data_IF_759293181620
#
_entry.id   IF_759293181620
#
_cell.length_a   1.000
_cell.length_b   1.000
_cell.length_c   1.000
_cell.angle_alpha   90.00
_cell.angle_beta   90.00
_cell.angle_gamma   90.00
#
_symmetry.space_group_name_H-M   'P 1'
#
loop_
_entity.id
_entity.type
_entity.pdbx_description
1 polymer ?
#
# COMPACT_ATOMS: atom_id res chain seq x y z
N UNK A 1 25.55 -7.42 10.87
CA UNK A 1 24.05 -7.63 9.97
C UNK A 1 25.14 -8.81 8.93
N UNK A 2 24.55 -10.03 9.20
CA UNK A 2 25.54 -11.38 9.01
C UNK A 2 26.05 -11.17 7.30
N UNK A 3 26.58 -10.94 7.12
CA UNK A 3 27.04 -10.89 5.41
C UNK A 3 28.49 -12.39 5.96
N UNK A 4 27.73 -13.31 6.42
CA UNK A 4 28.50 -14.86 6.02
C UNK A 4 28.72 -15.15 4.57
N UNK A 5 29.23 -15.45 3.91
CA UNK A 5 29.44 -15.74 2.54
C UNK A 5 28.66 -17.01 2.26
N UNK A 6 27.08 -17.42 2.95
CA UNK A 6 26.69 -18.31 2.64
C UNK A 6 26.23 -18.48 0.84
N UNK A 7 26.84 -19.33 0.52
CA UNK A 7 26.31 -20.10 -0.82
C UNK A 7 26.23 -21.25 -1.34
N UNK A 8 25.98 -21.79 -0.42
CA UNK A 8 25.40 -22.93 -0.38
C UNK A 8 24.89 -23.73 0.83
N UNK A 9 23.88 -24.60 1.25
CA UNK A 9 23.30 -25.27 1.59
C UNK A 9 24.25 -25.76 3.19
N UNK A 10 25.44 -26.39 2.93
CA UNK A 10 26.00 -26.99 4.06
C UNK A 10 26.66 -25.46 4.77
N UNK A 11 27.05 -24.25 4.26
CA UNK A 11 27.13 -22.89 4.81
C UNK A 11 25.83 -22.54 5.72
N UNK A 12 24.86 -22.57 5.63
CA UNK A 12 23.43 -22.40 6.01
C UNK A 12 22.96 -23.17 6.72
N UNK A 13 23.50 -24.33 6.61
CA UNK A 13 23.24 -25.05 8.14
C UNK A 13 24.28 -24.98 9.27
N UNK A 14 25.68 -24.91 8.67
CA UNK A 14 26.52 -24.25 9.74
C UNK A 14 26.26 -22.87 10.12
N UNK A 15 25.25 -21.98 10.01
CA UNK A 15 25.14 -20.93 10.07
C UNK A 15 23.65 -21.07 11.11
N UNK A 16 22.83 -21.71 10.65
CA UNK A 16 21.63 -21.74 11.29
C UNK A 16 21.84 -22.59 12.78
N UNK A 17 23.16 -23.55 12.67
CA UNK A 17 23.14 -24.34 14.11
C UNK A 17 24.39 -23.62 14.71
N UNK A 18 24.83 -22.25 14.55
CA UNK A 18 26.09 -21.75 14.92
C UNK A 18 25.05 -20.51 15.76
N UNK A 19 23.79 -19.87 15.04
CA UNK A 19 22.97 -19.08 15.59
C UNK A 19 22.09 -19.97 16.83
N UNK A 20 21.96 -21.29 16.80
CA UNK A 20 20.95 -21.71 17.99
C UNK A 20 19.84 -21.68 18.50
N UNK A 21 19.14 -20.36 17.84
CA UNK A 21 17.63 -19.81 18.12
C UNK A 21 16.13 -20.48 17.80
N UNK A 22 15.22 -20.22 18.11
CA UNK A 22 14.05 -21.07 18.28
C UNK A 22 14.04 -20.90 16.50
N UNK A 23 14.29 -20.27 15.85
CA UNK A 23 14.25 -19.80 14.17
C UNK A 23 14.75 -21.24 13.85
N UNK A 24 15.92 -20.82 13.76
CA UNK A 24 17.40 -21.98 13.52
C UNK A 24 17.06 -23.54 13.33
N UNK A 25 16.60 -23.72 15.29
CA UNK A 25 16.33 -25.13 15.34
C UNK A 25 14.68 -25.46 14.72
N UNK A 26 13.63 -25.02 14.09
CA UNK A 26 12.75 -25.09 13.66
C UNK A 26 12.93 -25.53 12.04
N UNK A 27 13.91 -24.46 11.58
CA UNK A 27 14.32 -24.19 10.43
C UNK A 27 15.04 -25.76 10.14
N UNK A 28 16.20 -25.84 10.57
CA UNK A 28 17.22 -27.24 10.67
C UNK A 28 15.97 -28.57 10.94
N UNK A 29 15.53 -28.76 11.63
CA UNK A 29 14.10 -29.72 11.74
C UNK A 29 13.62 -30.07 10.59
N UNK A 30 13.02 -29.09 9.33
CA UNK A 30 12.54 -29.23 8.32
C UNK A 30 13.14 -29.35 7.04
N UNK A 31 14.86 -29.59 6.56
CA UNK A 31 15.66 -29.25 5.57
C UNK A 31 15.60 -30.84 5.36
N UNK A 32 15.62 -31.62 6.59
CA UNK A 32 15.53 -32.92 5.84
C UNK A 32 14.92 -33.92 5.10
N UNK A 33 13.39 -33.31 5.24
CA UNK A 33 11.96 -33.89 5.30
C UNK A 33 11.49 -34.30 3.62
N UNK A 34 12.41 -35.37 3.02
CA UNK A 34 12.11 -36.15 1.64
C UNK A 34 10.12 -36.16 1.65
N UNK A 35 9.97 -35.01 1.02
CA UNK A 35 8.59 -34.19 0.48
C UNK A 35 7.52 -35.63 0.45
N UNK A 36 7.06 -36.56 1.04
CA UNK A 36 6.26 -37.83 0.63
C UNK A 36 5.01 -37.24 1.14
N UNK A 37 4.64 -36.34 2.54
CA UNK A 37 3.76 -35.76 2.87
C UNK A 37 3.30 -34.67 2.36
N UNK A 38 4.51 -33.82 1.52
CA UNK A 38 3.94 -32.44 1.44
C UNK A 38 3.01 -32.36 0.00
N UNK A 39 2.99 -33.31 -0.81
CA UNK A 39 2.15 -32.88 -2.12
C UNK A 39 1.18 -33.10 -1.90
N UNK A 40 0.52 -33.88 -0.52
CA UNK A 40 -0.77 -33.62 -0.29
C UNK A 40 -1.45 -32.35 0.23
N UNK A 41 -0.61 -31.68 0.77
CA UNK A 41 -1.04 -30.45 1.52
C UNK A 41 -0.78 -29.07 0.96
N UNK A 42 -1.17 -28.24 0.90
CA UNK A 42 -1.12 -26.67 0.32
C UNK A 42 0.31 -26.16 0.96
N UNK A 43 1.55 -26.42 0.03
CA UNK A 43 2.24 -26.10 0.48
C UNK A 43 3.18 -24.67 -0.08
N UNK A 44 3.86 -23.76 0.44
CA UNK A 44 4.83 -22.55 -0.08
C UNK A 44 6.01 -22.48 0.33
N UNK A 45 6.75 -21.95 -0.43
CA UNK A 45 8.04 -21.60 -0.19
C UNK A 45 8.37 -20.56 0.81
N UNK A 46 8.66 -20.84 1.91
CA UNK A 46 9.70 -19.80 2.68
C UNK A 46 11.33 -19.55 2.77
N UNK A 47 11.21 -18.32 2.49
CA UNK A 47 13.05 -17.43 2.35
C UNK A 47 13.43 -17.83 3.73
N UNK A 48 14.85 -18.55 3.84
CA UNK A 48 15.28 -19.02 5.01
C UNK A 48 15.82 -17.28 5.25
N UNK A 49 16.51 -17.14 4.75
CA UNK A 49 17.38 -15.91 5.15
C UNK A 49 16.08 -14.90 4.27
N UNK A 50 14.85 -14.23 4.42
CA UNK A 50 14.30 -12.68 4.16
C UNK A 50 14.63 -12.34 3.00
N UNK A 51 13.96 -11.92 2.30
CA UNK A 51 13.97 -10.64 0.76
C UNK A 51 14.41 -9.64 1.12
N UNK A 52 13.64 -9.06 2.27
CA UNK A 52 14.41 -7.85 2.80
C UNK A 52 15.36 -7.65 3.50
N UNK A 53 15.82 -8.58 4.05
CA UNK A 53 17.40 -8.76 4.62
C UNK A 53 18.39 -9.11 3.37
N UNK A 54 18.14 -9.19 2.06
CA UNK A 54 18.96 -9.33 1.16
C UNK A 54 19.23 -11.11 0.58
N UNK A 55 18.46 -11.98 1.56
CA UNK A 55 18.49 -13.05 1.23
C UNK A 55 18.31 -13.29 -0.49
N UNK A 56 19.00 -14.73 -0.84
CA UNK A 56 18.82 -14.51 -2.41
C UNK A 56 17.95 -15.27 -2.47
N UNK A 57 16.98 -15.53 -3.88
CA UNK A 57 16.16 -16.46 -4.13
C UNK A 57 16.92 -17.80 -4.85
N UNK A 58 17.38 -18.61 -4.15
CA UNK A 58 18.41 -19.95 -4.41
C UNK A 58 17.61 -20.98 -3.94
N UNK A 59 17.79 -22.18 -4.00
CA UNK A 59 16.99 -23.14 -3.91
C UNK A 59 17.00 -23.17 -2.50
N UNK A 60 18.79 -23.36 -2.05
CA UNK A 60 19.40 -23.73 -0.83
C UNK A 60 18.77 -22.36 0.46
N UNK A 61 18.39 -21.21 -0.44
CA UNK A 61 17.45 -20.13 0.51
C UNK A 61 15.79 -21.00 0.94
N UNK A 62 15.31 -21.79 0.23
CA UNK A 62 14.10 -21.96 0.38
C UNK A 62 13.94 -23.33 0.54
N UNK A 63 12.53 -23.17 1.69
CA UNK A 63 12.33 -24.46 2.12
C UNK A 63 10.68 -24.24 2.06
N UNK A 64 10.33 -25.77 1.73
CA UNK A 64 8.35 -25.58 1.63
C UNK A 64 8.00 -25.95 2.71
N UNK A 65 7.15 -24.98 3.25
CA UNK A 65 6.28 -25.27 4.56
C UNK A 65 4.75 -24.91 3.89
N UNK A 66 4.19 -26.00 5.23
CA UNK A 66 2.68 -25.38 4.92
C UNK A 66 2.58 -24.32 5.26
N UNK A 67 1.22 -23.51 5.19
CA UNK A 67 0.61 -22.09 5.53
C UNK A 67 1.20 -21.92 6.99
N UNK A 68 0.51 -23.18 7.76
CA UNK A 68 0.36 -22.49 9.24
C UNK A 68 1.92 -22.81 9.34
N UNK A 69 2.56 -23.59 9.07
CA UNK A 69 4.35 -23.38 9.53
C UNK A 69 4.89 -22.25 8.56
N UNK A 70 4.56 -22.21 7.51
CA UNK A 70 5.09 -20.75 6.90
C UNK A 70 4.96 -19.15 7.77
N UNK A 71 3.91 -19.16 8.65
CA UNK A 71 3.50 -18.18 9.32
C UNK A 71 4.33 -18.53 10.45
N UNK A 72 4.42 -19.93 11.33
CA UNK A 72 4.70 -19.70 12.67
C UNK A 72 6.64 -19.45 12.02
N UNK A 73 7.07 -19.62 10.68
CA UNK A 73 8.33 -19.42 10.52
C UNK A 73 8.82 -17.64 10.81
N UNK A 74 7.66 -17.07 10.06
CA UNK A 74 7.62 -16.28 10.28
C UNK A 74 7.48 -15.11 11.65
N UNK A 75 6.66 -15.69 12.47
CA UNK A 75 6.30 -15.56 13.96
C UNK A 75 8.04 -15.90 14.31
N UNK A 76 8.80 -16.56 14.53
CA UNK A 76 10.02 -17.47 14.55
C UNK A 76 10.66 -15.55 14.49
N UNK A 77 11.02 -15.35 13.68
CA UNK A 77 11.68 -14.25 12.90
C UNK A 77 11.67 -12.80 13.31
N UNK A 78 10.33 -12.72 13.54
CA UNK A 78 10.17 -11.71 14.69
C UNK A 78 10.64 -11.87 15.77
N UNK A 79 10.06 -12.73 16.87
CA UNK A 79 10.95 -12.72 18.22
C UNK A 79 11.95 -12.55 18.36
N UNK A 80 12.93 -13.45 17.39
CA UNK A 80 14.51 -13.69 17.81
C UNK A 80 15.06 -12.19 16.89
N UNK A 81 14.62 -11.38 15.94
CA UNK A 81 15.48 -10.80 15.89
C UNK A 81 14.14 -8.98 15.26
N UNK A 82 13.07 -9.34 16.10
CA UNK A 82 12.46 -8.30 16.00
C UNK A 82 11.91 -7.19 14.43
N UNK A 83 11.83 -8.10 13.65
CA UNK A 83 11.86 -7.82 12.26
C UNK A 83 10.15 -7.64 12.06
N UNK A 84 9.38 -6.49 12.45
CA UNK A 84 8.05 -6.02 11.96
C UNK A 84 7.58 -6.56 10.14
N UNK A 85 8.44 -6.49 9.45
CA UNK A 85 7.87 -7.48 8.01
C UNK A 85 7.99 -8.83 8.56
N UNK A 86 7.91 -9.30 8.83
CA UNK A 86 8.18 -10.67 9.25
C UNK A 86 6.61 -11.02 10.12
N UNK A 87 6.67 -10.08 10.88
CA UNK A 87 5.62 -9.90 12.12
C UNK A 87 3.88 -9.68 11.26
N UNK A 88 4.04 -9.09 10.35
CA UNK A 88 3.05 -8.34 9.03
C UNK A 88 2.79 -10.01 8.49
N UNK A 89 3.80 -10.50 7.97
CA UNK A 89 3.86 -11.56 7.09
C UNK A 89 3.09 -12.92 7.52
N UNK A 90 3.33 -13.21 8.94
CA UNK A 90 2.57 -14.24 9.58
C UNK A 90 1.45 -13.82 9.64
N UNK A 91 0.69 -12.59 10.28
CA UNK A 91 -0.28 -12.10 9.97
C UNK A 91 -1.47 -12.37 9.25
N UNK A 92 -0.74 -11.97 7.76
CA UNK A 92 -1.25 -11.75 6.77
C UNK A 92 -1.31 -13.82 6.11
N UNK A 93 -0.41 -14.32 6.46
CA UNK A 93 -0.54 -15.68 6.10
C UNK A 93 -1.81 -16.69 7.24
N UNK A 94 -2.14 -15.88 8.16
CA UNK A 94 -3.01 -16.20 9.32
C UNK A 94 -4.39 -15.98 9.07
N UNK A 95 -4.44 -15.12 8.15
CA UNK A 95 -5.61 -14.49 7.37
C UNK A 95 -6.02 -12.93 8.25
N UNK A 96 -5.25 -12.63 9.25
CA UNK A 96 -5.04 -11.21 9.65
C UNK A 96 -4.85 -10.32 8.48
N UNK A 97 -5.08 -10.09 7.46
CA UNK A 97 -4.54 -9.44 6.44
C UNK A 97 -4.71 -7.47 6.50
N UNK A 98 -5.63 -7.21 7.49
CA UNK A 98 -5.73 -6.09 7.42
C UNK A 98 -4.46 -5.14 8.29
N UNK A 99 -4.62 -6.20 9.62
CA UNK A 99 -3.36 -5.87 10.78
C UNK A 99 -2.09 -6.20 10.20
N UNK A 100 -1.62 -7.16 9.32
CA UNK A 100 -0.79 -7.31 8.56
C UNK A 100 -0.28 -6.14 7.55
N UNK A 101 -0.96 -5.57 7.14
CA UNK A 101 -0.73 -4.84 5.67
C UNK A 101 -0.72 -3.52 6.59
N UNK A 102 -1.39 -2.95 7.65
CA UNK A 102 -0.65 -1.83 8.22
C UNK A 102 0.46 -1.78 9.34
N UNK A 103 0.80 -3.29 10.00
CA UNK A 103 2.11 -3.51 10.59
C UNK A 103 3.13 -3.12 9.73
N UNK A 104 2.97 -3.56 8.23
CA UNK A 104 4.14 -3.32 7.14
C UNK A 104 4.28 -1.75 7.31
N UNK A 105 2.97 -1.37 6.62
CA UNK A 105 3.07 0.19 6.30
C UNK A 105 3.30 1.21 7.02
N UNK A 106 3.07 1.05 8.56
CA UNK A 106 3.70 1.92 9.10
C UNK A 106 5.35 1.98 9.69
N UNK A 107 5.90 0.36 9.72
CA UNK A 107 7.01 0.49 9.53
C UNK A 107 7.96 1.04 8.56
N UNK A 108 7.33 0.67 6.82
CA UNK A 108 7.55 1.55 5.85
C UNK A 108 7.69 2.94 5.85
N UNK A 109 6.54 3.45 6.30
CA UNK A 109 6.57 4.94 6.91
C UNK A 109 7.53 5.63 7.83
N UNK A 110 7.89 4.81 8.51
CA UNK A 110 8.84 4.99 9.53
C UNK A 110 9.71 5.10 9.16
N UNK A 111 10.25 4.31 8.18
CA UNK A 111 11.43 4.12 7.24
C UNK A 111 11.88 5.37 6.67
N UNK A 112 11.10 5.26 5.68
CA UNK A 112 11.08 6.93 4.34
C UNK A 112 10.90 7.90 5.21
N UNK A 113 10.38 8.25 6.71
CA UNK A 113 10.38 9.39 7.05
C UNK A 113 11.90 9.39 7.69
N UNK A 114 12.28 8.51 8.23
CA UNK A 114 13.72 8.72 8.76
C UNK A 114 14.91 8.52 7.59
N UNK A 115 14.43 7.92 6.86
CA UNK A 115 15.46 7.96 5.79
C UNK A 115 15.71 8.97 5.05
N UNK A 116 14.40 10.27 4.91
CA UNK A 116 13.85 11.61 4.36
C UNK A 116 13.81 11.07 2.66
N UNK A 117 13.05 9.98 2.49
CA UNK A 117 13.17 9.70 0.95
C UNK A 117 11.61 10.12 0.70
N UNK A 118 11.11 9.55 -0.53
CA UNK A 118 10.02 9.92 -1.00
C UNK A 118 9.07 11.16 -0.83
N UNK A 119 8.05 10.98 -0.41
CA UNK A 119 7.50 12.14 0.24
C UNK A 119 8.23 13.07 1.17
N UNK A 120 8.39 12.57 2.14
CA UNK A 120 9.82 13.23 2.74
C UNK A 120 10.92 13.85 2.60
N UNK A 121 11.42 13.48 1.24
CA UNK A 121 12.53 14.19 0.74
C UNK A 121 12.54 15.81 0.69
N UNK A 122 12.90 16.30 1.01
CA UNK A 122 12.60 17.99 1.50
C UNK A 122 13.05 18.65 -0.45
N UNK A 123 14.06 17.94 -1.22
CA UNK A 123 14.43 18.27 -2.29
C UNK A 123 13.53 18.12 -3.69
N UNK A 124 12.96 16.76 -3.36
CA UNK A 124 11.40 16.25 -3.88
C UNK A 124 10.47 17.07 -3.87
N UNK A 125 10.15 17.42 -2.43
CA UNK A 125 9.28 18.15 -2.09
C UNK A 125 9.17 19.82 -3.09
N UNK A 126 10.63 20.21 -2.61
CA UNK A 126 10.69 21.73 -3.47
C UNK A 126 11.03 21.46 -5.19
N UNK A 127 11.02 20.20 -5.42
CA UNK A 127 11.34 20.03 -7.09
C UNK A 127 9.69 20.11 -7.53
N UNK A 128 8.91 19.36 -7.08
CA UNK A 128 7.63 19.18 -7.28
C UNK A 128 6.90 20.35 -7.14
N UNK A 129 7.02 20.81 -6.00
CA UNK A 129 6.56 22.14 -5.53
C UNK A 129 6.60 23.25 -6.91
N UNK A 130 7.61 23.37 -7.29
CA UNK A 130 7.93 23.86 -9.04
C UNK A 130 7.27 24.12 -10.00
N UNK A 131 7.12 22.41 -10.42
CA UNK A 131 6.17 22.22 -11.12
C UNK A 131 4.84 22.64 -11.78
N UNK A 132 4.54 23.13 -12.80
CA UNK A 132 3.52 23.80 -13.10
C UNK A 132 2.37 22.93 -12.72
N UNK A 133 1.42 23.55 -11.51
CA UNK A 133 0.07 22.95 -11.40
C UNK A 133 -0.79 22.64 -12.44
N UNK A 134 -1.06 21.26 -12.93
CA UNK A 134 -1.67 21.07 -14.29
C UNK A 134 -3.24 21.95 -13.61
N UNK A 135 -3.42 22.51 -14.68
CA UNK A 135 -4.92 23.70 -14.18
C UNK A 135 -5.78 22.43 -13.90
N UNK A 136 -6.29 22.50 -12.81
CA UNK A 136 -7.14 21.33 -12.90
C UNK A 136 -8.50 21.96 -14.01
N UNK A 137 -8.64 20.86 -14.67
CA UNK A 137 -10.08 21.41 -15.64
C UNK A 137 -11.16 21.89 -15.00
N UNK A 138 -11.29 23.21 -15.34
CA UNK A 138 -13.03 23.49 -15.00
C UNK A 138 -13.46 22.34 -15.28
N UNK A 139 -14.61 22.18 -14.22
CA UNK A 139 -15.58 20.87 -14.10
C UNK A 139 -16.18 21.10 -15.52
N UNK A 140 -16.37 21.93 -16.37
CA UNK A 140 -16.89 22.11 -17.70
C UNK A 140 -16.26 20.75 -18.77
N UNK A 141 -15.33 20.23 -18.26
CA UNK A 141 -14.56 19.20 -19.23
C UNK A 141 -15.91 17.91 -19.21
N UNK A 142 -16.25 18.00 -18.68
CA UNK A 142 -17.44 16.44 -18.38
C UNK A 142 -18.54 16.85 -19.60
N UNK A 143 -18.95 16.24 -20.70
CA UNK A 143 -19.26 16.27 -21.86
C UNK A 143 -21.16 16.29 -22.04
N UNK A 144 -20.86 16.42 -20.84
CA UNK A 144 -22.75 15.84 -20.03
C UNK A 144 -23.04 17.80 -19.59
N UNK A 145 -22.11 18.46 -18.62
CA UNK A 145 -22.04 19.59 -18.14
C UNK A 145 -21.66 20.46 -19.18
N UNK A 146 -21.33 20.51 -20.30
CA UNK A 146 -20.63 21.63 -21.20
C UNK A 146 -21.82 21.45 -22.28
N UNK A 147 -22.39 20.14 -22.34
CA UNK A 147 -23.60 20.47 -23.13
C UNK A 147 -24.93 21.06 -22.66
N UNK A 148 -25.03 21.08 -21.18
CA UNK A 148 -25.90 21.64 -20.47
C UNK A 148 -25.61 22.71 -20.40
N UNK A 149 -24.72 23.69 -20.35
CA UNK A 149 -24.14 25.06 -20.13
C UNK A 149 -24.73 25.63 -21.93
N UNK A 150 -23.85 24.59 -22.75
CA UNK A 150 -24.56 24.90 -24.27
C UNK A 150 -26.11 25.16 -24.65
N UNK A 151 -26.80 24.53 -23.90
CA UNK A 151 -28.15 24.54 -24.19
C UNK A 151 -28.69 25.77 -23.17
N UNK A 152 -28.46 25.71 -22.25
CA UNK A 152 -29.18 26.48 -20.99
C UNK A 152 -29.77 25.42 -20.11
N UNK A 153 -30.23 25.72 -19.05
CA UNK A 153 -31.13 24.84 -17.86
C UNK A 153 -31.68 26.01 -16.92
N UNK A 154 -32.66 25.23 -16.47
CA UNK A 154 -33.36 25.90 -15.35
C UNK A 154 -33.00 25.28 -13.77
N UNK A 155 -32.44 26.01 -12.84
CA UNK A 155 -32.26 25.47 -11.19
C UNK A 155 -33.64 25.99 -10.74
N UNK A 156 -34.14 24.80 -10.49
CA UNK A 156 -35.52 24.96 -9.38
C UNK A 156 -34.73 24.91 -8.13
N UNK A 157 -35.46 25.63 -7.33
CA UNK A 157 -34.80 25.67 -5.37
C UNK A 157 -36.45 25.08 -4.86
N UNK A 158 -36.81 23.61 -4.32
CA UNK A 158 -37.51 23.52 -3.99
C UNK A 158 -38.37 23.77 -2.44
N UNK A 159 -37.27 24.55 -1.90
CA UNK A 159 -37.93 25.24 -0.69
C UNK A 159 -38.53 26.63 -0.85
N UNK A 160 -38.09 27.51 -2.14
CA UNK A 160 -38.56 29.08 -2.24
C UNK A 160 -39.40 28.91 -3.89
N UNK A 161 -39.63 27.42 -3.94
CA UNK A 161 -40.13 27.25 -5.23
C UNK A 161 -39.44 28.16 -6.23
N UNK A 162 -37.98 28.88 -5.97
CA UNK A 162 -37.94 29.61 -7.26
C UNK A 162 -36.85 29.53 -8.61
N UNK A 163 -37.34 29.55 -9.51
CA UNK A 163 -36.42 29.56 -10.49
C UNK A 163 -35.43 29.98 -11.77
N UNK A 164 -34.07 29.47 -11.44
CA UNK A 164 -32.91 30.52 -11.73
C UNK A 164 -32.59 29.89 -12.73
N UNK A 165 -32.88 30.54 -14.29
CA UNK A 165 -32.43 30.25 -15.57
C UNK A 165 -31.45 30.64 -16.05
N UNK A 166 -30.65 29.80 -16.46
CA UNK A 166 -29.11 29.83 -16.90
C UNK A 166 -29.44 29.98 -18.48
N UNK A 167 -29.09 30.78 -19.66
CA UNK A 167 -29.42 31.01 -20.80
C UNK A 167 -28.37 29.90 -21.41
N UNK A 168 -28.46 29.69 -23.02
CA UNK A 168 -27.29 28.95 -23.80
C UNK A 168 -26.21 29.77 -23.81
N UNK A 169 -25.10 29.05 -23.70
CA UNK A 169 -23.77 29.75 -23.39
C UNK A 169 -23.28 31.25 -22.54
N UNK A 170 -24.52 31.19 -21.33
CA UNK A 170 -24.59 32.31 -20.80
C UNK A 170 -23.40 31.75 -19.31
N UNK A 171 -23.44 30.74 -19.10
CA UNK A 171 -22.09 30.59 -18.05
C UNK A 171 -21.37 29.36 -18.72
N UNK A 172 -19.48 29.92 -18.74
CA UNK A 172 -18.97 29.34 -19.25
C UNK A 172 -18.09 27.93 -18.80
N UNK A 173 -18.53 27.80 -17.56
CA UNK A 173 -18.19 27.16 -16.30
C UNK A 173 -19.09 26.91 -14.72
N UNK A 174 -19.07 26.08 -14.34
CA UNK A 174 -19.83 25.77 -13.02
C UNK A 174 -19.71 26.91 -11.97
N UNK A 175 -18.83 27.87 -11.43
CA UNK A 175 -18.46 28.77 -11.07
C UNK A 175 -19.20 30.06 -11.03
N UNK A 176 -19.56 29.99 -12.96
CA UNK A 176 -20.35 30.98 -13.09
C UNK A 176 -21.93 30.91 -12.91
N UNK A 177 -22.27 29.27 -13.25
CA UNK A 177 -23.63 28.67 -12.20
C UNK A 177 -23.88 29.35 -10.88
N UNK A 178 -22.87 29.13 -10.45
CA UNK A 178 -22.75 29.08 -8.66
C UNK A 178 -22.85 30.52 -8.57
N UNK A 179 -22.25 31.61 -8.78
CA UNK A 179 -22.00 33.22 -8.71
C UNK A 179 -23.20 33.84 -9.19
N UNK A 180 -23.90 33.57 -10.73
CA UNK A 180 -25.35 33.88 -10.97
C UNK A 180 -26.73 32.92 -10.03
N UNK A 181 -26.50 31.97 -9.29
CA UNK A 181 -27.31 31.41 -8.73
C UNK A 181 -27.32 32.71 -6.98
N UNK A 182 -25.93 32.42 -7.00
CA UNK A 182 -25.65 32.92 -5.68
C UNK A 182 -25.61 35.10 -5.41
N UNK A 183 -26.17 35.06 -6.67
CA UNK A 183 -26.91 36.45 -6.96
C UNK A 183 -28.36 37.00 -6.88
N UNK A 184 -28.92 35.58 -7.15
CA UNK A 184 -30.40 35.84 -7.28
C UNK A 184 -31.34 35.89 -6.44
N UNK A 185 -31.89 36.67 -6.01
CA UNK A 185 -32.76 37.93 -4.40
C UNK A 185 -33.10 36.34 -3.33
N UNK A 186 -33.71 35.71 -4.02
CA UNK A 186 -34.28 34.41 -2.91
C UNK A 186 -32.79 33.50 -2.49
N UNK A 187 -31.31 34.13 -2.46
CA UNK A 187 -30.33 33.09 -2.30
C UNK A 187 -29.65 33.49 -1.33
N UNK A 188 -29.98 35.53 -1.37
CA UNK A 188 -29.20 36.03 -0.78
C UNK A 188 -28.85 35.64 0.75
N UNK A 189 -29.71 35.40 1.32
CA UNK A 189 -29.76 35.02 3.09
C UNK A 189 -28.79 33.39 3.03
N UNK A 190 -28.32 32.73 2.30
CA UNK A 190 -27.02 31.95 2.22
C UNK A 190 -25.96 31.79 1.81
N UNK A 191 -25.50 33.09 1.59
CA UNK A 191 -24.04 33.12 1.78
C UNK A 191 -23.61 33.40 2.89
#
# INVERSE_FOLDING_TARGET
MIKQNINNTQKLIDFLTKENNSYSVFILSRLDRKSTDLDKQKTQLHHIIPTHQLGPNLQWNLVRLTIEKHAQAHELLFENYQNVYDLGASQMLRGQFKEGWETIRQKTLENRRNNKSDRFNSEIQRELGKRPKKQRACYARHPYIKAALERGFDLFNKESGSIVKIGPCECNHMVGVIDKLMSHPDMKNER
#
